data_IF_555815027743
#
_entry.id   IF_555815027743
#
_cell.length_a   1.000
_cell.length_b   1.000
_cell.length_c   1.000
_cell.angle_alpha   90.00
_cell.angle_beta   90.00
_cell.angle_gamma   90.00
#
_symmetry.space_group_name_H-M   'P 1'
#
loop_
_entity.id
_entity.type
_entity.pdbx_description
1 polymer ?
#
# COMPACT_ATOMS: atom_id res chain seq x y z
N UNK A 1 -2.56 24.62 21.28
CA UNK A 1 -4.43 24.08 20.47
C UNK A 1 -3.92 25.05 19.09
N UNK A 2 -2.91 24.05 18.38
CA UNK A 2 -2.49 24.99 17.29
C UNK A 2 -1.72 24.36 16.22
N UNK A 3 -2.71 23.76 15.23
CA UNK A 3 -2.34 22.54 13.97
C UNK A 3 -3.58 22.24 13.32
N UNK A 4 -4.47 22.78 13.37
CA UNK A 4 -5.78 22.69 12.39
C UNK A 4 -6.01 23.31 11.00
N UNK A 5 -5.59 24.82 11.21
CA UNK A 5 -6.03 25.82 10.71
C UNK A 5 -4.84 25.93 9.27
N UNK A 6 -4.03 25.11 8.77
CA UNK A 6 -3.35 25.48 7.52
C UNK A 6 -3.45 24.43 6.17
N UNK A 7 -4.72 23.19 6.45
CA UNK A 7 -4.72 22.58 5.46
C UNK A 7 -6.49 23.14 4.59
N UNK A 8 -7.04 24.15 5.13
CA UNK A 8 -8.18 24.97 4.05
C UNK A 8 -7.91 26.35 3.27
N UNK A 9 -6.34 26.07 3.29
CA UNK A 9 -5.20 27.26 2.47
C UNK A 9 -5.84 27.61 1.12
N UNK A 10 -6.19 26.28 -0.07
CA UNK A 10 -5.35 26.29 -1.40
C UNK A 10 -6.81 27.34 -2.50
N UNK A 11 -7.82 27.29 -1.79
CA UNK A 11 -9.24 28.53 -2.43
C UNK A 11 -9.73 29.64 -1.91
N UNK A 12 -8.87 29.59 -0.84
CA UNK A 12 -9.46 31.09 0.16
C UNK A 12 -8.30 32.19 -0.26
N UNK A 13 -7.28 31.55 -1.10
CA UNK A 13 -6.63 32.81 -1.11
C UNK A 13 -6.36 32.74 -3.57
N UNK A 14 -7.65 32.57 -3.71
CA UNK A 14 -8.08 33.12 -5.01
C UNK A 14 -7.94 34.42 -5.15
N UNK A 15 -6.84 35.10 -5.37
CA UNK A 15 -6.64 36.77 -5.53
C UNK A 15 -6.27 36.07 -6.81
N UNK A 16 -6.74 36.70 -8.09
CA UNK A 16 -7.03 37.48 -9.13
C UNK A 16 -7.28 35.77 -10.07
N UNK A 17 -8.82 35.77 -9.74
CA UNK A 17 -9.51 35.80 -11.65
C UNK A 17 -10.62 36.82 -11.44
N UNK A 18 -11.36 37.58 -12.38
CA UNK A 18 -12.67 38.29 -11.99
C UNK A 18 -13.02 39.05 -10.69
N UNK A 19 -13.16 40.05 -10.61
CA UNK A 19 -13.82 40.84 -9.56
C UNK A 19 -14.53 40.38 -8.66
N UNK A 20 -14.76 39.07 -8.90
CA UNK A 20 -16.13 38.55 -8.34
C UNK A 20 -15.74 37.65 -6.66
N UNK A 21 -16.30 38.35 -5.76
CA UNK A 21 -15.70 38.36 -4.38
C UNK A 21 -16.80 37.59 -4.08
N UNK A 22 -16.82 36.32 -4.15
CA UNK A 22 -17.56 34.69 -3.79
C UNK A 22 -17.75 34.87 -1.93
N UNK A 23 -18.83 34.93 -1.55
CA UNK A 23 -18.52 35.40 -0.14
C UNK A 23 -18.47 33.20 0.63
N UNK A 24 -17.96 33.81 1.55
CA UNK A 24 -17.31 32.35 2.06
C UNK A 24 -18.20 32.07 2.88
N UNK A 25 -19.43 30.39 2.48
CA UNK A 25 -20.47 30.05 3.13
C UNK A 25 -20.23 28.73 3.81
N UNK A 26 -20.71 28.86 5.15
CA UNK A 26 -20.48 27.23 5.81
C UNK A 26 -21.38 26.71 6.12
N UNK A 27 -21.01 25.37 6.14
CA UNK A 27 -22.08 24.68 6.26
C UNK A 27 -21.09 23.09 7.08
N UNK A 28 -21.62 22.75 7.94
CA UNK A 28 -20.70 21.93 9.07
C UNK A 28 -19.16 21.79 9.11
N UNK A 29 -19.08 23.59 9.50
CA UNK A 29 -17.89 23.93 9.49
C UNK A 29 -16.43 23.16 8.76
N UNK A 30 -17.16 23.23 7.47
CA UNK A 30 -16.72 23.11 5.84
C UNK A 30 -17.47 24.02 4.83
N UNK A 31 -16.11 24.78 4.09
CA UNK A 31 -16.75 25.69 3.23
C UNK A 31 -17.39 25.40 2.03
N UNK A 32 -18.43 26.07 1.44
CA UNK A 32 -19.59 25.43 0.80
C UNK A 32 -19.55 26.25 -0.60
N UNK A 33 -19.93 25.80 -1.60
CA UNK A 33 -20.60 26.86 -2.75
C UNK A 33 -22.17 26.30 -2.93
N UNK A 34 -22.43 27.53 -3.65
CA UNK A 34 -24.21 26.69 -4.25
C UNK A 34 -23.73 27.07 -5.70
N UNK A 35 -24.53 25.66 -6.06
CA UNK A 35 -25.05 25.94 -7.91
C UNK A 35 -24.48 27.63 -8.10
N UNK A 36 -25.40 27.99 -8.26
CA UNK A 36 -25.35 29.72 -8.68
C UNK A 36 -24.16 30.45 -8.83
N UNK A 37 -23.50 29.82 -7.35
CA UNK A 37 -21.56 30.19 -7.27
C UNK A 37 -21.21 29.60 -8.12
N UNK A 38 -21.29 28.24 -8.37
CA UNK A 38 -19.88 27.51 -9.58
C UNK A 38 -20.12 28.25 -10.45
N UNK A 39 -22.25 28.40 -11.36
CA UNK A 39 -21.90 29.13 -12.57
C UNK A 39 -21.73 30.60 -12.80
N UNK A 40 -21.43 31.26 -11.90
CA UNK A 40 -20.56 32.25 -11.79
C UNK A 40 -19.06 32.47 -12.19
N UNK A 41 -18.69 31.76 -11.18
CA UNK A 41 -17.39 31.00 -11.03
C UNK A 41 -16.67 30.61 -12.31
N UNK A 42 -17.33 29.46 -13.11
CA UNK A 42 -17.12 29.02 -14.30
C UNK A 42 -17.89 29.49 -15.46
N UNK A 43 -18.14 30.60 -15.25
CA UNK A 43 -18.54 31.61 -16.58
C UNK A 43 -19.34 30.74 -17.38
N UNK A 44 -20.51 29.41 -16.56
CA UNK A 44 -21.51 28.94 -17.52
C UNK A 44 -22.70 28.76 -16.77
N UNK A 45 -23.83 28.44 -17.17
CA UNK A 45 -25.11 28.14 -16.82
C UNK A 45 -25.14 27.25 -15.59
N UNK A 46 -26.07 27.78 -14.39
CA UNK A 46 -26.55 27.03 -13.68
C UNK A 46 -27.15 25.29 -14.23
N UNK A 47 -28.16 25.66 -15.23
CA UNK A 47 -28.74 24.20 -15.89
C UNK A 47 -27.71 23.57 -16.28
N UNK A 48 -25.68 23.82 -16.75
CA UNK A 48 -24.94 23.04 -17.15
C UNK A 48 -24.77 22.35 -16.20
N UNK A 49 -24.19 22.92 -14.79
CA UNK A 49 -23.89 22.57 -14.00
C UNK A 49 -24.61 21.25 -13.41
N UNK A 50 -26.38 21.45 -13.09
CA UNK A 50 -26.93 20.52 -12.89
C UNK A 50 -26.88 19.34 -13.61
N UNK A 51 -26.87 19.64 -14.94
CA UNK A 51 -26.58 18.43 -15.86
C UNK A 51 -25.23 17.54 -15.77
N UNK A 52 -24.54 18.48 -15.43
CA UNK A 52 -23.15 17.63 -15.76
C UNK A 52 -23.32 16.63 -14.23
N UNK A 53 -23.48 17.02 -13.08
CA UNK A 53 -23.74 16.44 -11.52
C UNK A 53 -24.75 15.47 -12.48
N UNK A 54 -25.76 15.39 -13.09
CA UNK A 54 -26.73 14.11 -13.21
C UNK A 54 -26.07 13.03 -14.35
N UNK A 55 -25.75 13.58 -14.92
CA UNK A 55 -24.86 12.64 -15.89
C UNK A 55 -23.56 11.73 -15.29
N UNK A 56 -23.09 12.59 -14.00
CA UNK A 56 -21.85 12.09 -13.51
C UNK A 56 -21.86 11.78 -12.17
N UNK A 57 -23.20 11.47 -11.58
CA UNK A 57 -23.75 11.12 -10.13
C UNK A 57 -22.95 10.61 -10.06
N UNK A 58 -22.67 9.24 -10.30
CA UNK A 58 -21.44 8.05 -9.63
C UNK A 58 -20.01 8.55 -9.64
N UNK A 59 -19.91 9.64 -9.61
CA UNK A 59 -18.75 10.42 -9.59
C UNK A 59 -18.81 11.52 -8.37
N UNK A 60 -19.60 11.53 -7.62
CA UNK A 60 -19.91 12.23 -6.78
C UNK A 60 -20.59 11.55 -5.86
N UNK A 61 -20.56 11.81 -4.53
CA UNK A 61 -20.25 11.24 -3.02
C UNK A 61 -21.04 12.22 -2.44
N UNK A 62 -22.38 12.45 -1.34
CA UNK A 62 -22.67 12.65 -0.67
C UNK A 62 -21.68 13.03 0.80
N UNK A 63 -21.58 13.94 1.28
CA UNK A 63 -20.46 14.18 3.00
C UNK A 63 -19.09 14.59 2.17
N UNK A 64 -18.48 14.14 0.85
CA UNK A 64 -17.49 14.54 0.24
C UNK A 64 -17.17 15.52 -0.76
N UNK A 65 -18.17 15.71 -1.65
CA UNK A 65 -18.18 16.43 -2.66
C UNK A 65 -19.52 17.30 -2.37
N UNK A 66 -20.56 16.94 -2.40
CA UNK A 66 -21.47 17.99 -2.35
C UNK A 66 -22.56 17.22 -0.33
N UNK A 67 -22.95 18.44 0.00
CA UNK A 67 -24.11 18.01 0.96
C UNK A 67 -25.55 18.57 0.07
N UNK A 68 -26.68 17.52 0.44
CA UNK A 68 -28.15 17.79 0.06
C UNK A 68 -28.90 18.24 0.97
N UNK A 69 -29.24 19.53 1.25
CA UNK A 69 -29.83 20.13 2.41
C UNK A 69 -31.30 20.33 2.26
N UNK A 70 -32.21 19.73 2.65
CA UNK A 70 -33.98 20.01 2.55
C UNK A 70 -34.59 20.01 3.84
N UNK A 71 -36.26 20.45 4.06
CA UNK A 71 -36.82 20.77 4.95
C UNK A 71 -36.46 21.91 6.06
N UNK A 72 -36.03 21.82 6.98
CA UNK A 72 -35.68 22.01 8.55
C UNK A 72 -33.82 22.59 8.22
N UNK A 73 -33.47 21.61 7.67
CA UNK A 73 -31.82 21.94 7.51
C UNK A 73 -31.64 23.26 6.28
N UNK A 74 -32.34 23.12 5.33
CA UNK A 74 -32.87 24.62 4.45
C UNK A 74 -32.91 25.84 5.24
N UNK A 75 -33.80 25.57 5.82
CA UNK A 75 -34.58 26.71 6.58
C UNK A 75 -33.77 27.48 7.50
N UNK A 76 -32.65 26.60 8.34
CA UNK A 76 -31.93 26.86 9.18
C UNK A 76 -30.92 27.85 8.70
N UNK A 77 -30.23 27.06 7.20
CA UNK A 77 -28.93 27.24 6.28
C UNK A 77 -29.36 28.56 5.98
N UNK A 78 -30.90 28.63 4.91
CA UNK A 78 -31.43 30.29 4.70
C UNK A 78 -31.53 31.43 5.47
N UNK A 79 -31.84 31.07 7.14
CA UNK A 79 -31.56 32.05 8.13
C UNK A 79 -30.05 32.25 8.18
N UNK A 80 -29.10 31.31 8.23
CA UNK A 80 -27.66 31.85 8.58
C UNK A 80 -26.65 32.55 7.85
N UNK A 81 -26.99 32.46 6.29
CA UNK A 81 -26.62 33.08 5.16
C UNK A 81 -27.53 34.56 5.32
N UNK A 82 -26.74 35.80 5.75
CA UNK A 82 -27.53 36.89 6.05
C UNK A 82 -27.63 38.04 4.75
N UNK A 83 -27.64 37.10 3.72
CA UNK A 83 -28.07 38.08 2.60
C UNK A 83 -28.37 36.94 1.65
N UNK A 84 -30.01 36.57 1.84
CA UNK A 84 -30.80 35.56 1.23
C UNK A 84 -31.05 35.63 -0.13
N UNK A 85 -30.36 36.49 -1.35
CA UNK A 85 -30.58 36.40 -2.66
C UNK A 85 -29.95 35.47 -3.24
N UNK A 86 -29.29 34.60 -3.00
CA UNK A 86 -28.60 33.49 -3.45
C UNK A 86 -29.07 32.16 -3.66
N UNK A 87 -30.15 32.31 -3.07
CA UNK A 87 -31.02 30.70 -3.25
C UNK A 87 -32.35 30.84 -3.24
N UNK A 88 -33.03 30.26 -4.45
CA UNK A 88 -34.70 30.77 -4.67
C UNK A 88 -35.19 30.87 -3.44
N UNK A 89 -36.13 31.16 -3.22
CA UNK A 89 -37.24 31.11 -2.19
C UNK A 89 -38.13 29.89 -1.80
N UNK A 90 -38.19 29.21 -3.13
CA UNK A 90 -39.27 27.99 -3.52
C UNK A 90 -38.80 26.93 -3.78
N UNK A 91 -37.25 27.33 -2.90
CA UNK A 91 -36.37 25.60 -3.78
C UNK A 91 -36.83 24.36 -2.78
N UNK A 92 -37.05 23.58 -3.29
CA UNK A 92 -36.99 22.23 -1.95
C UNK A 92 -36.41 21.67 -1.87
N UNK A 93 -35.25 21.25 -2.21
CA UNK A 93 -34.04 20.96 -1.68
C UNK A 93 -32.74 21.69 -2.45
N UNK A 94 -31.55 22.00 -1.53
CA UNK A 94 -30.42 22.59 -2.11
C UNK A 94 -29.14 21.68 -2.53
N UNK A 95 -28.31 21.49 -3.26
CA UNK A 95 -26.83 20.99 -3.21
C UNK A 95 -26.25 22.29 -2.96
N UNK A 96 -25.29 22.22 -2.10
CA UNK A 96 -24.19 22.48 -1.79
C UNK A 96 -22.95 21.74 -1.98
N UNK A 97 -21.56 22.99 -3.11
CA UNK A 97 -20.62 21.73 -3.12
C UNK A 97 -19.46 22.13 -2.42
N UNK A 98 -18.85 21.03 -1.96
CA UNK A 98 -17.95 21.17 -1.04
C UNK A 98 -16.58 21.84 -2.32
N UNK A 99 -15.15 22.24 -1.74
CA UNK A 99 -14.29 22.57 -2.69
C UNK A 99 -13.67 21.47 -3.48
N UNK A 100 -14.19 20.23 -3.11
CA UNK A 100 -13.73 18.97 -4.26
C UNK A 100 -14.70 18.60 -4.73
N UNK A 101 -15.89 18.81 -4.58
CA UNK A 101 -17.14 19.05 -5.56
C UNK A 101 -16.88 20.54 -6.79
N UNK A 102 -16.62 21.15 -6.47
CA UNK A 102 -16.07 22.12 -7.45
C UNK A 102 -15.41 21.87 -8.54
N UNK A 103 -13.95 21.74 -7.57
CA UNK A 103 -12.93 21.12 -8.76
C UNK A 103 -13.30 19.80 -9.93
N UNK A 104 -14.06 19.01 -9.36
CA UNK A 104 -15.17 18.10 -9.88
C UNK A 104 -15.62 18.84 -10.87
N UNK A 105 -16.67 19.73 -10.89
CA UNK A 105 -17.28 20.23 -12.06
C UNK A 105 -16.59 21.25 -12.80
N UNK A 106 -15.20 21.57 -12.75
CA UNK A 106 -14.06 22.45 -13.58
C UNK A 106 -13.82 21.04 -14.52
N UNK A 107 -13.49 19.65 -14.11
CA UNK A 107 -12.56 18.58 -14.61
C UNK A 107 -13.72 18.78 -16.44
N UNK A 108 -14.61 18.59 -16.35
CA UNK A 108 -16.44 18.53 -16.83
C UNK A 108 -16.74 19.71 -17.39
N UNK A 109 -16.19 21.23 -17.61
CA UNK A 109 -16.73 21.90 -17.72
C UNK A 109 -15.39 22.44 -18.76
N UNK A 110 -15.81 22.84 -20.34
CA UNK A 110 -14.64 22.98 -20.98
C UNK A 110 -14.74 24.71 -21.77
N UNK A 111 -15.13 25.48 -20.34
CA UNK A 111 -14.97 26.94 -20.13
C UNK A 111 -13.43 27.59 -19.98
N UNK A 112 -13.31 28.60 -20.42
CA UNK A 112 -11.59 29.14 -20.27
C UNK A 112 -11.77 29.51 -18.41
N UNK A 113 -12.43 29.60 -17.83
CA UNK A 113 -12.40 29.66 -16.48
C UNK A 113 -12.17 28.50 -15.88
N UNK A 114 -12.61 27.54 -16.08
CA UNK A 114 -12.27 25.71 -16.01
C UNK A 114 -11.25 25.66 -15.92
N UNK A 115 -10.30 25.72 -17.44
CA UNK A 115 -9.30 25.63 -17.89
C UNK A 115 -8.15 26.18 -16.39
N UNK A 116 -8.40 27.50 -16.06
CA UNK A 116 -7.44 27.87 -15.36
C UNK A 116 -7.72 27.66 -13.69
N UNK A 117 -8.67 27.12 -12.98
CA UNK A 117 -9.06 26.30 -11.73
C UNK A 117 -8.10 25.12 -12.57
N UNK A 118 -8.18 24.26 -13.23
CA UNK A 118 -8.04 23.40 -13.05
C UNK A 118 -5.87 23.14 -13.88
N UNK A 119 -5.42 24.47 -13.98
CA UNK A 119 -4.10 24.75 -14.00
C UNK A 119 -3.59 25.28 -12.65
N UNK A 120 -4.52 25.75 -11.64
CA UNK A 120 -4.19 26.04 -10.33
C UNK A 120 -4.10 24.77 -9.81
N UNK A 121 -4.73 23.95 -9.91
CA UNK A 121 -4.77 22.75 -9.04
C UNK A 121 -3.51 21.83 -9.53
N UNK A 122 -2.91 21.78 -10.62
CA UNK A 122 -1.78 21.72 -11.10
C UNK A 122 -0.60 22.10 -10.55
N UNK A 123 -0.54 22.90 -10.28
CA UNK A 123 0.51 24.37 -9.76
C UNK A 123 0.43 23.90 -8.55
N UNK A 124 -0.85 24.07 -7.88
CA UNK A 124 -0.60 23.33 -6.19
C UNK A 124 -0.26 22.22 -6.63
N UNK A 125 -0.47 21.03 -6.97
CA UNK A 125 -0.04 19.91 -6.79
C UNK A 125 1.88 19.58 -6.74
N UNK A 126 2.07 20.06 -7.88
CA UNK A 126 3.67 19.81 -7.97
C UNK A 126 4.38 21.01 -6.98
N UNK A 127 3.62 22.13 -6.84
CA UNK A 127 4.60 23.37 -5.75
C UNK A 127 4.36 22.28 -4.15
N UNK A 128 3.13 21.66 -4.03
CA UNK A 128 3.02 21.51 -2.56
C UNK A 128 4.02 19.91 -2.24
N UNK A 129 4.54 19.87 -3.33
CA UNK A 129 5.69 18.48 -3.30
C UNK A 129 6.88 18.82 -3.03
N UNK A 130 7.31 20.00 -3.63
CA UNK A 130 8.54 20.88 -3.17
C UNK A 130 8.32 21.39 -2.02
N UNK A 131 7.07 22.21 -1.12
CA UNK A 131 6.80 22.54 0.11
C UNK A 131 7.01 21.37 1.46
N UNK A 132 6.64 20.41 1.01
CA UNK A 132 6.63 19.41 1.66
C UNK A 132 8.53 18.79 1.40
N UNK A 133 8.64 18.50 0.42
CA UNK A 133 10.08 18.17 0.68
C UNK A 133 11.54 19.68 0.92
N UNK A 134 10.63 20.87 1.39
CA UNK A 134 11.39 22.13 2.12
C UNK A 134 10.99 21.63 3.81
N UNK A 135 10.05 21.22 3.79
CA UNK A 135 10.00 21.30 5.34
C UNK A 135 9.98 20.84 5.78
N UNK A 136 10.34 19.33 4.94
CA UNK A 136 11.53 18.10 5.79
C UNK A 136 12.88 19.06 6.07
N UNK A 137 13.34 19.80 5.83
CA UNK A 137 15.10 20.31 5.46
C UNK A 137 14.68 21.29 6.50
N UNK A 138 14.02 21.64 7.03
CA UNK A 138 14.47 22.66 8.46
C UNK A 138 14.97 22.14 9.47
N UNK A 139 16.11 21.97 10.36
CA UNK A 139 16.20 21.11 11.49
C UNK A 139 15.73 21.44 12.51
N UNK A 140 15.32 21.04 13.02
CA UNK A 140 14.73 20.78 14.85
C UNK A 140 15.60 21.70 15.58
N UNK A 141 15.49 22.25 16.37
CA UNK A 141 16.54 23.34 16.99
C UNK A 141 16.57 22.29 17.90
N UNK A 142 18.13 21.59 18.48
CA UNK A 142 18.80 21.22 19.47
C UNK A 142 18.57 21.35 21.04
N UNK A 143 17.47 20.30 21.52
CA UNK A 143 16.59 20.35 22.61
C UNK A 143 16.66 20.03 23.87
N UNK A 144 17.99 19.24 24.06
CA UNK A 144 18.77 18.30 25.11
C UNK A 144 20.21 18.76 25.05
N UNK A 145 20.66 18.68 26.26
CA UNK A 145 22.07 18.38 26.42
C UNK A 145 22.70 16.91 26.32
N UNK A 146 24.02 16.36 25.56
CA UNK A 146 24.75 15.42 25.90
C UNK A 146 24.23 14.60 26.99
N UNK A 147 24.35 14.92 28.30
CA UNK A 147 23.99 14.27 29.44
C UNK A 147 23.03 13.57 29.29
N UNK A 148 21.94 14.08 28.68
CA UNK A 148 20.51 14.02 29.12
C UNK A 148 19.79 12.63 28.38
N UNK A 149 20.69 12.69 27.04
CA UNK A 149 20.87 11.65 26.08
C UNK A 149 21.69 10.10 26.09
N UNK A 150 22.81 10.21 27.43
CA UNK A 150 23.37 9.34 27.98
C UNK A 150 22.57 8.05 28.36
N UNK A 151 21.84 7.72 28.92
CA UNK A 151 20.65 6.42 29.51
C UNK A 151 20.65 6.04 28.40
N UNK A 152 20.04 6.70 26.62
CA UNK A 152 19.63 6.08 25.77
C UNK A 152 20.87 5.79 25.15
N UNK A 153 21.78 6.09 24.57
CA UNK A 153 22.85 5.67 24.37
C UNK A 153 23.64 4.42 24.67
N UNK A 154 23.32 4.58 26.21
CA UNK A 154 23.91 3.00 27.27
C UNK A 154 22.96 2.21 26.70
N UNK A 155 21.48 2.50 26.57
CA UNK A 155 20.73 1.43 26.11
C UNK A 155 21.20 0.61 24.98
N UNK A 156 21.33 1.51 23.96
CA UNK A 156 21.89 0.97 22.43
C UNK A 156 22.58 0.15 22.54
N UNK A 157 23.76 0.68 23.36
CA UNK A 157 24.98 -0.37 23.49
C UNK A 157 24.85 -1.28 24.03
N UNK A 158 23.88 -1.32 25.32
CA UNK A 158 23.77 -2.92 26.05
C UNK A 158 22.41 -3.31 24.51
N UNK A 159 21.92 -3.06 24.32
CA UNK A 159 21.08 -4.14 22.92
C UNK A 159 21.89 -4.76 22.47
N UNK A 160 23.07 -3.90 21.60
CA UNK A 160 23.82 -4.54 20.85
C UNK A 160 24.45 -5.60 21.28
N UNK A 161 25.40 -5.23 22.70
CA UNK A 161 25.87 -6.21 23.49
C UNK A 161 25.05 -7.61 23.78
N UNK A 162 23.79 -7.12 23.86
CA UNK A 162 23.24 -8.57 24.12
C UNK A 162 22.73 -9.59 22.58
N UNK A 163 23.50 -9.27 21.67
CA UNK A 163 22.56 -9.56 20.47
C UNK A 163 21.40 -9.66 19.83
N UNK A 164 20.44 -8.49 20.68
CA UNK A 164 19.63 -8.02 19.59
C UNK A 164 19.13 -8.50 18.19
N UNK A 165 20.89 -8.56 17.63
CA UNK A 165 19.78 -9.21 15.97
C UNK A 165 19.64 -7.74 15.60
N UNK A 166 19.67 -6.73 15.67
CA UNK A 166 20.09 -4.97 15.55
C UNK A 166 20.87 -4.52 14.98
N UNK A 167 21.23 -3.90 13.92
CA UNK A 167 22.61 -3.33 13.84
C UNK A 167 22.72 -1.95 14.49
N UNK A 168 23.47 -1.14 15.07
CA UNK A 168 23.92 0.09 15.48
C UNK A 168 22.80 0.98 14.78
N UNK A 169 23.12 1.31 12.87
CA UNK A 169 22.13 2.30 12.10
C UNK A 169 20.96 1.95 11.94
N UNK A 170 20.35 0.56 12.67
CA UNK A 170 19.24 0.58 12.39
C UNK A 170 18.22 1.00 13.13
N UNK A 171 19.06 0.58 14.78
CA UNK A 171 18.21 1.13 16.05
C UNK A 171 17.78 2.11 15.62
N UNK A 172 19.02 3.34 15.09
CA UNK A 172 19.00 4.83 15.46
C UNK A 172 17.77 5.03 14.47
N UNK A 173 17.71 4.49 13.32
CA UNK A 173 16.80 4.64 12.39
C UNK A 173 15.40 4.37 12.87
N UNK A 174 15.12 3.40 13.58
CA UNK A 174 13.86 3.57 14.78
C UNK A 174 13.46 4.94 15.27
N UNK A 175 14.08 5.04 16.28
CA UNK A 175 14.38 6.26 16.78
C UNK A 175 13.89 7.13 16.02
N UNK A 176 14.67 7.33 15.15
CA UNK A 176 14.92 9.00 14.29
C UNK A 176 12.80 8.64 13.41
N UNK A 177 12.58 7.39 12.95
CA UNK A 177 11.39 7.25 12.51
C UNK A 177 9.87 7.50 13.46
N UNK A 178 10.24 6.86 14.98
CA UNK A 178 9.11 6.66 15.82
C UNK A 178 9.21 8.19 16.42
N UNK A 179 10.09 8.83 16.62
CA UNK A 179 10.02 10.72 17.21
C UNK A 179 10.34 11.49 16.40
N UNK A 180 10.02 11.53 14.76
CA UNK A 180 9.91 12.33 13.64
C UNK A 180 11.32 13.13 13.72
N UNK A 181 12.20 12.79 14.26
CA UNK A 181 14.15 13.09 14.28
C UNK A 181 15.07 13.14 13.43
N UNK A 182 15.83 14.28 12.43
CA UNK A 182 16.93 13.24 11.82
C UNK A 182 18.10 12.88 13.03
N UNK A 183 18.07 13.93 13.75
CA UNK A 183 19.21 13.12 15.14
C UNK A 183 18.58 13.27 16.01
N UNK A 184 19.60 12.50 17.22
CA UNK A 184 19.15 12.59 18.59
C UNK A 184 18.97 13.88 19.02
N UNK A 185 19.68 14.51 18.78
CA UNK A 185 20.20 15.84 19.76
C UNK A 185 18.73 16.78 19.75
N UNK A 186 17.82 16.25 18.89
CA UNK A 186 16.63 17.00 18.84
C UNK A 186 15.25 16.33 19.65
N UNK A 187 15.88 15.68 20.19
CA UNK A 187 14.62 14.61 20.87
C UNK A 187 14.78 15.93 22.25
N UNK A 188 13.81 16.11 23.15
CA UNK A 188 13.96 16.55 24.41
C UNK A 188 14.11 15.72 25.66
N UNK A 189 14.55 16.10 26.94
CA UNK A 189 15.11 15.21 27.99
C UNK A 189 13.39 14.17 28.49
N UNK A 190 12.62 14.52 27.93
CA UNK A 190 11.23 13.68 28.29
C UNK A 190 11.90 12.29 27.24
N UNK A 191 11.67 12.93 26.02
CA UNK A 191 11.37 11.90 24.79
C UNK A 191 12.70 10.93 24.69
N UNK A 192 13.68 11.42 25.43
CA UNK A 192 14.76 10.44 25.70
C UNK A 192 14.48 9.27 26.57
N UNK A 193 13.76 9.61 27.37
CA UNK A 193 13.11 8.19 28.20
C UNK A 193 12.23 7.65 27.46
N UNK A 194 11.69 8.17 27.00
CA UNK A 194 10.03 7.83 26.16
C UNK A 194 11.25 6.49 25.07
N UNK A 195 11.94 6.76 24.80
CA UNK A 195 12.61 6.31 23.61
C UNK A 195 13.69 4.93 24.53
N UNK A 196 13.89 5.21 25.67
CA UNK A 196 14.59 3.94 25.85
C UNK A 196 13.30 2.99 26.24
N UNK A 197 12.46 3.94 26.88
CA UNK A 197 11.41 3.10 26.99
C UNK A 197 10.55 1.94 25.69
N UNK A 198 10.84 2.86 24.93
CA UNK A 198 10.24 1.93 23.44
C UNK A 198 11.09 1.24 23.17
N UNK A 199 12.05 1.56 22.78
CA UNK A 199 13.14 0.28 22.81
C UNK A 199 13.01 -0.97 23.46
N UNK A 200 13.06 -0.60 24.96
CA UNK A 200 12.73 -1.79 25.63
C UNK A 200 11.46 -2.67 25.21
N UNK A 201 10.65 -1.77 24.89
CA UNK A 201 9.56 -2.39 24.37
C UNK A 201 9.76 -3.41 23.27
N UNK A 202 10.31 -2.88 22.12
CA UNK A 202 11.15 -3.86 21.19
C UNK A 202 11.53 -4.57 21.58
N UNK A 203 12.60 -4.64 22.52
CA UNK A 203 13.50 -5.43 22.85
C UNK A 203 12.84 -6.79 23.85
N UNK A 204 11.90 -6.15 24.40
CA UNK A 204 10.73 -6.84 24.97
C UNK A 204 9.89 -8.02 23.90
N UNK A 205 9.47 -7.30 22.96
CA UNK A 205 8.65 -7.80 22.03
C UNK A 205 9.51 -9.12 20.64
N UNK A 206 10.73 -8.46 21.06
CA UNK A 206 12.15 -8.89 19.85
C UNK A 206 12.79 -9.44 21.15
N UNK A 207 12.44 -10.54 21.70
CA UNK A 207 12.32 -11.82 22.01
C UNK A 207 13.28 -12.71 20.48
N UNK A 208 13.97 -12.46 20.16
CA UNK A 208 15.08 -13.00 18.98
C UNK A 208 14.67 -12.88 17.47
N UNK A 209 15.84 -12.00 17.36
CA UNK A 209 15.91 -12.67 16.00
C UNK A 209 15.85 -14.87 15.90
N UNK A 210 14.63 -14.91 14.99
CA UNK A 210 15.47 -16.14 14.42
C UNK A 210 16.24 -16.10 13.80
N UNK A 211 17.57 -16.59 14.73
CA UNK A 211 18.34 -17.23 13.65
C UNK A 211 17.97 -18.72 13.42
N UNK A 212 17.57 -18.63 12.18
CA UNK A 212 16.63 -19.81 11.22
C UNK A 212 15.31 -19.26 11.74
N UNK A 213 14.21 -19.54 11.25
CA UNK A 213 13.08 -20.11 11.71
C UNK A 213 13.30 -21.65 12.45
N UNK A 214 12.45 -21.25 14.02
CA UNK A 214 12.04 -22.98 14.05
C UNK A 214 12.09 -24.05 12.96
N UNK A 215 13.10 -24.50 13.18
CA UNK A 215 12.63 -25.62 11.88
C UNK A 215 10.99 -25.88 12.89
N UNK A 216 10.31 -26.28 12.05
CA UNK A 216 9.15 -26.68 11.85
C UNK A 216 9.23 -27.85 12.39
N UNK A 217 8.86 -28.52 13.47
CA UNK A 217 9.70 -30.02 14.20
C UNK A 217 8.52 -30.80 13.29
N UNK A 218 7.66 -30.63 13.25
CA UNK A 218 6.91 -30.74 11.72
C UNK A 218 7.43 -30.42 10.57
N UNK A 219 7.62 -32.06 9.38
CA UNK A 219 8.28 -32.19 8.64
C UNK A 219 7.66 -31.08 7.59
N UNK A 220 7.85 -30.41 6.38
CA UNK A 220 7.07 -30.05 5.68
C UNK A 220 6.15 -30.96 4.82
N UNK A 221 6.53 -31.92 4.67
CA UNK A 221 5.65 -33.12 4.04
C UNK A 221 5.53 -34.18 5.10
N UNK A 222 4.65 -35.18 4.88
CA UNK A 222 4.20 -36.02 5.72
C UNK A 222 4.78 -37.27 4.94
N UNK A 223 5.31 -38.38 5.72
CA UNK A 223 5.44 -39.32 4.49
C UNK A 223 4.94 -40.34 3.46
N UNK A 224 3.54 -39.76 3.53
CA UNK A 224 2.88 -40.73 2.53
C UNK A 224 2.66 -39.48 1.38
N UNK A 225 2.69 -38.08 1.61
CA UNK A 225 3.34 -37.20 0.50
C UNK A 225 4.69 -37.75 0.08
N UNK A 226 5.53 -37.74 0.58
CA UNK A 226 6.82 -38.39 0.15
C UNK A 226 6.75 -39.60 -0.87
N UNK A 227 6.28 -40.28 -0.42
CA UNK A 227 5.91 -41.56 -1.18
C UNK A 227 5.04 -41.60 -2.06
N UNK A 228 4.06 -40.59 -2.48
CA UNK A 228 3.59 -40.57 -3.68
C UNK A 228 4.34 -39.53 -4.57
N UNK A 229 5.29 -38.76 -3.84
CA UNK A 229 6.42 -37.88 -4.56
C UNK A 229 7.48 -39.07 -5.28
N UNK A 230 7.93 -39.85 -4.80
CA UNK A 230 8.57 -41.09 -4.90
C UNK A 230 7.97 -41.39 -6.01
N UNK A 231 6.61 -42.41 -6.24
CA UNK A 231 6.00 -42.87 -6.70
C UNK A 231 6.12 -42.09 -8.22
N UNK A 232 5.75 -40.57 -8.27
CA UNK A 232 5.46 -40.11 -9.18
C UNK A 232 6.72 -40.16 -9.78
N UNK A 233 8.12 -39.61 -9.20
CA UNK A 233 9.29 -39.87 -9.82
C UNK A 233 9.54 -41.04 -10.64
N UNK A 234 9.26 -42.26 -9.66
CA UNK A 234 9.02 -43.42 -10.65
C UNK A 234 8.16 -43.57 -11.78
N UNK A 235 7.62 -43.05 -12.34
CA UNK A 235 6.29 -42.92 -13.17
C UNK A 235 7.33 -41.95 -14.42
N UNK A 236 7.76 -40.48 -14.13
CA UNK A 236 8.60 -39.87 -14.70
C UNK A 236 9.88 -40.89 -15.50
N UNK A 237 10.61 -41.89 -14.64
CA UNK A 237 11.59 -42.21 -15.11
C UNK A 237 11.23 -43.49 -16.43
N UNK A 238 10.31 -44.07 -15.66
CA UNK A 238 9.28 -44.60 -16.74
C UNK A 238 9.47 -44.32 -18.15
N UNK A 239 8.51 -43.09 -18.16
CA UNK A 239 7.80 -42.24 -19.09
C UNK A 239 9.12 -42.13 -19.95
N UNK A 240 10.33 -41.18 -19.25
CA UNK A 240 11.35 -40.95 -20.00
C UNK A 240 11.55 -42.21 -20.55
N UNK A 241 12.15 -43.69 -20.00
CA UNK A 241 12.88 -44.52 -20.77
C UNK A 241 11.80 -45.55 -21.60
N UNK A 242 10.90 -45.09 -21.88
CA UNK A 242 9.87 -45.60 -22.94
C UNK A 242 9.86 -44.74 -24.34
N UNK A 243 9.75 -43.92 -23.65
CA UNK A 243 10.02 -42.24 -24.70
C UNK A 243 11.61 -42.43 -25.74
N UNK A 244 12.51 -42.88 -24.67
CA UNK A 244 13.17 -42.84 -25.40
C UNK A 244 13.69 -44.14 -26.70
N UNK A 245 12.93 -45.31 -25.57
CA UNK A 245 13.22 -46.53 -26.40
C UNK A 245 12.09 -46.65 -27.76
N UNK A 246 10.88 -45.75 -27.70
CA UNK A 246 10.02 -45.78 -29.13
C UNK A 246 10.36 -44.89 -29.70
N UNK A 247 11.27 -43.97 -29.91
CA UNK A 247 11.46 -42.71 -30.49
C UNK A 247 12.35 -43.17 -31.84
N UNK A 248 13.07 -43.70 -31.69
CA UNK A 248 13.85 -44.50 -33.17
C UNK A 248 12.69 -45.03 -34.24
N UNK A 249 11.85 -45.58 -33.35
CA UNK A 249 10.77 -46.44 -34.44
C UNK A 249 9.72 -45.38 -34.87
N UNK A 250 9.19 -44.55 -34.03
CA UNK A 250 8.43 -43.26 -34.41
C UNK A 250 8.71 -42.45 -35.59
N UNK A 251 10.62 -42.03 -35.47
CA UNK A 251 11.45 -41.32 -36.24
C UNK A 251 11.34 -42.19 -38.19
N UNK A 252 11.75 -43.50 -37.58
CA UNK A 252 11.66 -44.14 -38.97
C UNK A 252 10.50 -44.40 -39.76
N UNK A 253 8.98 -44.03 -38.82
CA UNK A 253 8.04 -44.43 -39.15
C UNK A 253 7.53 -42.77 -40.02
N UNK A 254 8.37 -42.22 -39.73
CA UNK A 254 8.20 -40.14 -40.12
C UNK A 254 6.87 -40.10 -39.26
N UNK A 255 6.98 -40.51 -38.13
CA UNK A 255 5.73 -39.79 -37.22
C UNK A 255 5.64 -38.42 -36.75
N UNK A 256 4.33 -37.90 -36.92
CA UNK A 256 4.82 -36.32 -36.59
C UNK A 256 4.94 -36.58 -34.72
N UNK A 257 4.63 -37.71 -34.15
CA UNK A 257 5.11 -37.34 -32.65
C UNK A 257 6.35 -37.97 -32.46
N UNK A 258 6.88 -37.94 -33.14
CA UNK A 258 8.47 -38.80 -32.88
C UNK A 258 9.20 -37.09 -32.18
N UNK A 259 9.14 -35.74 -32.54
CA UNK A 259 9.49 -35.18 -32.13
C UNK A 259 9.03 -35.09 -30.42
N UNK A 260 7.49 -34.98 -30.02
CA UNK A 260 7.23 -34.64 -28.71
C UNK A 260 8.04 -35.82 -28.10
N UNK A 261 8.03 -37.21 -28.77
CA UNK A 261 8.77 -38.09 -27.68
C UNK A 261 10.05 -37.90 -27.31
N UNK A 262 10.99 -37.38 -28.19
CA UNK A 262 12.07 -37.34 -27.93
C UNK A 262 12.28 -36.22 -26.89
N UNK A 263 11.81 -34.60 -27.28
CA UNK A 263 11.77 -33.50 -26.40
C UNK A 263 11.35 -34.38 -24.93
N UNK A 264 10.07 -35.10 -24.53
CA UNK A 264 9.51 -35.73 -23.28
C UNK A 264 10.91 -36.49 -22.55
N UNK A 265 11.84 -37.05 -23.62
CA UNK A 265 12.68 -37.77 -23.03
C UNK A 265 14.29 -36.94 -22.87
N UNK A 266 14.08 -35.41 -23.21
CA UNK A 266 15.31 -35.14 -22.53
C UNK A 266 14.95 -34.61 -21.91
N UNK A 267 13.54 -33.38 -21.62
CA UNK A 267 13.15 -32.89 -20.56
C UNK A 267 13.12 -33.02 -19.13
N UNK A 268 12.33 -34.75 -19.48
CA UNK A 268 12.37 -34.96 -18.11
C UNK A 268 13.53 -35.79 -17.47
N UNK A 269 14.78 -35.97 -18.25
CA UNK A 269 15.97 -36.60 -17.82
C UNK A 269 16.64 -34.62 -16.87
N UNK A 270 16.45 -34.11 -17.55
CA UNK A 270 17.08 -32.64 -16.72
C UNK A 270 16.10 -32.68 -15.48
N UNK A 271 14.29 -32.93 -15.68
CA UNK A 271 14.16 -32.64 -14.14
C UNK A 271 13.97 -33.55 -13.03
N UNK A 272 14.45 -34.76 -13.74
CA UNK A 272 14.86 -36.09 -13.01
C UNK A 272 16.02 -35.57 -12.14
N UNK A 273 17.15 -35.06 -12.45
CA UNK A 273 18.34 -34.69 -12.07
C UNK A 273 17.80 -33.82 -10.99
N UNK A 274 17.55 -32.46 -11.35
CA UNK A 274 17.01 -31.47 -10.45
C UNK A 274 16.67 -31.85 -9.19
N UNK A 275 14.97 -32.84 -9.56
CA UNK A 275 14.45 -33.21 -8.24
C UNK A 275 15.31 -34.63 -7.41
N UNK A 276 15.93 -34.95 -7.81
CA UNK A 276 16.94 -36.17 -6.95
C UNK A 276 16.90 -35.87 -5.59
N UNK A 277 18.14 -34.91 -5.36
CA UNK A 277 18.87 -34.70 -4.79
C UNK A 277 17.70 -33.98 -3.16
N UNK A 278 16.50 -33.39 -4.07
CA UNK A 278 15.75 -32.59 -2.77
C UNK A 278 14.65 -34.01 -2.34
N UNK A 279 14.65 -35.02 -3.39
CA UNK A 279 13.58 -36.10 -2.93
C UNK A 279 14.61 -37.33 -1.81
N UNK A 280 15.99 -37.59 -2.15
CA UNK A 280 16.83 -38.01 -1.38
C UNK A 280 17.25 -37.83 -0.20
N UNK A 281 17.03 -36.18 0.75
CA UNK A 281 17.21 -35.45 1.51
C UNK A 281 15.94 -35.49 2.13
N UNK A 282 14.76 -35.14 1.74
CA UNK A 282 13.60 -34.79 2.71
C UNK A 282 12.74 -36.85 2.92
N UNK A 283 13.44 -37.93 2.19
CA UNK A 283 13.15 -39.17 2.46
C UNK A 283 13.70 -39.94 2.83
N UNK A 284 15.04 -39.38 3.88
CA UNK A 284 16.59 -39.79 4.31
C UNK A 284 15.86 -40.35 5.91
N UNK A 285 15.15 -40.08 6.23
CA UNK A 285 14.72 -40.49 7.81
C UNK A 285 13.53 -42.10 7.41
N UNK A 286 12.73 -42.39 6.40
CA UNK A 286 12.09 -43.61 6.36
C UNK A 286 12.82 -44.52 5.82
N UNK A 287 12.51 -45.60 5.91
CA UNK A 287 13.23 -46.72 6.24
C UNK A 287 13.02 -47.99 5.13
N UNK A 288 13.40 -48.12 3.95
CA UNK A 288 12.91 -48.66 2.49
C UNK A 288 11.75 -50.23 3.07
N UNK A 289 12.21 -50.80 3.99
CA UNK A 289 11.25 -51.78 3.97
C UNK A 289 9.99 -51.47 4.86
N UNK A 290 9.60 -50.56 5.31
CA UNK A 290 8.32 -49.10 5.88
C UNK A 290 7.47 -48.92 4.66
N UNK A 291 7.86 -49.08 3.32
CA UNK A 291 7.04 -48.78 2.41
C UNK A 291 6.30 -49.38 1.51
N UNK A 292 4.86 -49.66 1.30
CA UNK A 292 4.44 -50.38 0.80
C UNK A 292 5.00 -50.16 -1.35
N UNK A 293 5.06 -51.64 -1.78
CA UNK A 293 5.37 -51.81 -2.91
C UNK A 293 6.94 -51.99 -3.71
N UNK A 294 7.30 -52.65 -4.27
CA UNK A 294 8.11 -53.60 -4.02
C UNK A 294 9.35 -52.41 -5.08
N UNK A 295 8.47 -51.67 -6.23
CA UNK A 295 9.38 -50.81 -6.78
C UNK A 295 9.42 -49.22 -6.11
N UNK A 296 9.12 -49.21 -5.21
CA UNK A 296 8.75 -47.60 -4.47
C UNK A 296 9.93 -47.96 -3.52
N UNK A 297 10.40 -49.35 -3.04
CA UNK A 297 11.34 -49.42 -1.94
C UNK A 297 12.66 -49.68 -2.97
N UNK A 298 13.02 -50.79 -4.02
CA UNK A 298 14.01 -50.04 -5.02
C UNK A 298 14.43 -48.60 -5.34
N UNK A 299 13.32 -47.61 -5.35
CA UNK A 299 13.67 -46.55 -5.48
C UNK A 299 14.59 -45.65 -4.51
N UNK A 300 13.56 -46.05 -3.31
CA UNK A 300 13.99 -45.58 -2.11
C UNK A 300 15.70 -46.27 -1.27
N UNK A 301 15.91 -47.56 -1.93
CA UNK A 301 17.35 -47.71 -1.73
C UNK A 301 18.03 -46.97 -2.93
N UNK A 302 18.20 -46.44 -3.62
CA UNK A 302 18.76 -45.87 -5.01
C UNK A 302 18.94 -44.81 -4.64
N UNK A 303 17.67 -44.33 -4.09
CA UNK A 303 18.04 -42.40 -3.39
C UNK A 303 18.89 -42.62 -2.17
N UNK A 304 19.06 -43.33 -1.32
CA UNK A 304 20.04 -43.52 0.08
C UNK A 304 21.75 -44.43 -0.17
N UNK A 305 21.47 -44.70 -1.49
CA UNK A 305 23.07 -44.88 -2.10
C UNK A 305 23.79 -43.91 -2.24
#
# INVERSE_FOLDING_TARGET
>A
MTNVAKIAAPITQASAISDVSIPAVFYANTPVVTSGMLSVFYGTDVANIKKNYSRNSSRFIEGKHYFLIQGDELKDFKNSVTESHQVDKRTPKLTLWTERGAARHAKMLETDQAWEVFEQLEDCYFSAKEEVAEQQKKPKQRKSSSDERTPLRQYVEKMIANKSGMKYPAIWKLVHDRFDVQHINQLSSSESLEAVEFLKSIEGEFLGKQEALPKLDTPQFNDTELMRFVNLFLWMQRARDLSYKIYPSLRDMESRLAGDFWDLSRDTTYVISMCYQALARETAHIKPGSVPGFRIEEMMRRLHS
#
